data_IF_929389495318
#
_entry.id   IF_929389495318
#
_cell.length_a   1.000
_cell.length_b   1.000
_cell.length_c   1.000
_cell.angle_alpha   90.00
_cell.angle_beta   90.00
_cell.angle_gamma   90.00
#
_symmetry.space_group_name_H-M   'P 1'
#
loop_
_entity.id
_entity.type
_entity.pdbx_description
1 polymer ?
#
# COMPACT_ATOMS: atom_id res chain seq x y z
N UNK A 1 17.92 16.74 24.73
CA UNK A 1 18.16 15.75 24.38
C UNK A 1 19.42 15.70 25.99
N UNK A 2 19.42 14.47 26.25
CA UNK A 2 20.76 14.69 27.60
C UNK A 2 21.89 14.13 26.99
N UNK A 3 23.17 14.74 27.47
CA UNK A 3 24.34 15.37 27.28
C UNK A 3 25.08 14.34 28.37
N UNK A 4 25.47 12.90 27.11
CA UNK A 4 26.36 11.88 27.59
C UNK A 4 27.50 12.06 27.54
N UNK A 5 28.27 13.20 27.44
CA UNK A 5 29.10 13.64 27.69
C UNK A 5 30.30 13.54 29.36
N UNK A 6 29.38 12.83 30.23
CA UNK A 6 30.34 12.33 31.41
C UNK A 6 30.35 10.98 31.59
N UNK A 7 31.39 10.43 31.82
CA UNK A 7 31.53 9.04 31.25
C UNK A 7 30.89 7.89 33.07
N UNK A 8 30.82 8.97 33.33
CA UNK A 8 30.60 7.78 35.30
C UNK A 8 29.05 7.59 35.37
N UNK A 9 28.82 6.26 35.43
CA UNK A 9 27.31 6.35 35.99
C UNK A 9 26.48 6.17 34.85
N UNK A 10 26.70 5.98 33.41
CA UNK A 10 25.91 6.14 32.21
C UNK A 10 25.29 4.62 32.04
N UNK A 11 23.92 4.30 31.93
CA UNK A 11 23.76 2.83 31.87
C UNK A 11 24.06 3.15 30.26
N UNK A 12 25.04 1.82 29.67
CA UNK A 12 25.57 1.33 28.60
C UNK A 12 24.82 1.02 27.73
N UNK A 13 23.42 0.81 27.71
CA UNK A 13 22.11 0.43 26.67
C UNK A 13 21.29 1.89 26.42
N UNK A 14 21.47 2.90 27.20
CA UNK A 14 20.65 4.24 27.28
C UNK A 14 22.08 4.50 26.14
N UNK A 15 22.99 4.75 26.46
CA UNK A 15 24.41 5.58 25.63
C UNK A 15 24.40 4.89 24.17
N UNK A 16 24.22 3.28 23.86
CA UNK A 16 24.33 2.67 22.79
C UNK A 16 23.13 2.95 22.04
N UNK A 17 21.95 3.31 22.38
CA UNK A 17 20.62 3.48 22.00
C UNK A 17 20.59 4.77 21.11
N UNK A 18 21.36 5.85 22.15
CA UNK A 18 21.44 7.40 21.66
C UNK A 18 22.44 7.24 20.84
N UNK A 19 23.87 6.80 20.30
CA UNK A 19 24.86 7.00 19.74
C UNK A 19 23.89 6.45 18.33
N UNK A 20 22.97 5.35 18.64
CA UNK A 20 22.54 4.89 17.35
C UNK A 20 21.67 5.53 16.57
N UNK A 21 20.32 6.02 17.36
CA UNK A 21 19.71 7.16 16.95
C UNK A 21 20.31 7.89 15.98
N UNK A 22 21.03 8.43 16.71
CA UNK A 22 22.00 10.10 16.16
C UNK A 22 23.12 9.92 15.12
N UNK A 23 23.61 8.16 14.22
CA UNK A 23 24.23 8.16 13.34
C UNK A 23 22.84 7.67 12.16
N UNK A 24 21.78 7.23 12.74
CA UNK A 24 20.20 7.06 12.06
C UNK A 24 20.20 8.32 11.44
N UNK A 25 20.18 9.47 12.00
CA UNK A 25 19.18 10.26 12.48
C UNK A 25 20.55 11.45 11.02
N UNK A 26 21.62 11.52 10.95
CA UNK A 26 22.56 12.00 10.31
C UNK A 26 22.68 11.16 8.90
N UNK A 27 22.11 10.01 8.88
CA UNK A 27 22.47 9.16 7.96
C UNK A 27 20.68 9.46 6.68
N UNK A 28 20.29 9.71 7.63
CA UNK A 28 18.90 10.09 6.67
C UNK A 28 18.59 11.59 6.61
N UNK A 29 19.43 12.83 7.60
CA UNK A 29 19.30 14.05 7.22
C UNK A 29 20.63 14.43 6.20
N UNK A 30 21.40 13.59 5.95
CA UNK A 30 22.81 13.96 5.37
C UNK A 30 22.71 12.88 3.80
N UNK A 31 24.35 12.37 3.40
CA UNK A 31 24.55 12.37 2.12
C UNK A 31 23.59 11.15 1.12
N UNK A 32 23.13 10.91 1.67
CA UNK A 32 22.35 9.44 1.58
C UNK A 32 20.82 9.17 1.45
N UNK A 33 20.42 10.50 1.85
CA UNK A 33 18.71 10.14 2.45
C UNK A 33 18.43 10.66 1.45
N UNK A 34 16.93 10.12 1.12
CA UNK A 34 16.02 9.98 0.21
C UNK A 34 14.65 10.81 0.97
N UNK A 35 14.36 12.29 0.50
CA UNK A 35 12.85 12.63 0.76
C UNK A 35 12.05 11.98 -0.03
N UNK A 36 11.21 11.39 1.13
CA UNK A 36 9.54 10.58 0.41
C UNK A 36 8.25 10.96 1.01
N UNK A 37 7.58 10.77 0.61
CA UNK A 37 5.82 10.84 0.78
C UNK A 37 5.44 9.48 1.16
N UNK A 38 5.04 8.81 2.74
CA UNK A 38 4.54 8.13 3.15
C UNK A 38 3.07 7.79 3.19
N UNK A 39 2.43 6.77 2.63
CA UNK A 39 1.10 6.90 2.28
C UNK A 39 0.01 8.17 1.76
N UNK A 40 0.79 8.96 1.22
CA UNK A 40 0.14 10.28 0.47
C UNK A 40 0.22 11.45 1.45
N UNK A 41 1.06 10.99 2.96
CA UNK A 41 0.17 12.31 3.68
C UNK A 41 1.46 12.63 4.84
N UNK A 42 2.29 11.53 4.71
CA UNK A 42 3.64 11.98 6.22
C UNK A 42 5.20 11.96 4.75
N UNK A 43 5.31 13.26 5.11
CA UNK A 43 6.77 13.57 4.54
C UNK A 43 7.96 12.62 5.74
N UNK A 44 8.61 11.97 5.36
CA UNK A 44 9.89 11.79 5.90
C UNK A 44 11.46 11.33 5.18
N UNK A 45 12.00 10.93 5.58
CA UNK A 45 13.49 10.53 5.47
C UNK A 45 13.89 8.81 5.57
N UNK A 46 14.39 8.72 3.94
CA UNK A 46 14.96 7.07 4.25
C UNK A 46 15.65 6.73 3.27
N UNK A 47 17.07 5.92 3.99
CA UNK A 47 17.87 5.43 2.93
C UNK A 47 17.29 4.21 1.73
N UNK A 48 17.75 4.44 0.55
CA UNK A 48 17.14 3.76 -0.65
C UNK A 48 18.34 2.84 -0.86
N UNK A 49 18.44 1.67 -1.18
CA UNK A 49 19.97 0.99 -1.80
C UNK A 49 19.66 -0.03 -3.29
N UNK A 50 20.13 -0.16 -3.62
CA UNK A 50 19.50 -0.95 -4.51
C UNK A 50 19.29 -2.60 -4.40
N UNK A 51 18.45 -3.24 -4.47
CA UNK A 51 18.90 -5.28 -4.15
C UNK A 51 19.21 -5.36 -5.84
N UNK A 52 20.00 -6.60 -5.48
CA UNK A 52 20.62 -7.16 -6.71
C UNK A 52 19.55 -7.31 -7.20
N UNK A 53 18.69 -6.44 -8.80
CA UNK A 53 17.89 -7.14 -9.50
C UNK A 53 18.26 -6.98 -11.00
N UNK A 54 17.79 -7.92 -11.98
CA UNK A 54 18.17 -7.03 -13.67
C UNK A 54 17.27 -5.82 -13.69
N UNK A 55 16.20 -5.85 -13.13
CA UNK A 55 14.93 -4.57 -13.78
C UNK A 55 14.96 -3.54 -12.72
N UNK A 56 15.72 -3.67 -12.06
CA UNK A 56 15.65 -2.30 -10.67
C UNK A 56 13.96 -2.31 -10.24
N UNK A 57 13.36 -3.49 -10.18
CA UNK A 57 11.99 -3.43 -9.89
C UNK A 57 11.61 -3.63 -7.83
N UNK A 58 12.82 -3.59 -7.52
CA UNK A 58 12.84 -4.20 -6.45
C UNK A 58 13.69 -3.36 -5.41
N UNK A 59 13.68 -2.61 -4.33
CA UNK A 59 14.97 -2.16 -3.79
C UNK A 59 14.73 -2.39 -2.16
N UNK A 60 16.19 -2.17 -1.43
CA UNK A 60 15.67 -2.25 -0.01
C UNK A 60 15.58 -0.76 0.88
N UNK A 61 14.55 -0.32 1.57
CA UNK A 61 14.68 0.59 2.45
C UNK A 61 15.19 0.57 3.87
N UNK A 62 15.55 1.49 4.41
CA UNK A 62 16.11 1.80 5.53
C UNK A 62 15.12 3.25 6.11
N UNK A 63 14.51 2.99 7.22
CA UNK A 63 14.31 4.10 7.90
C UNK A 63 14.07 4.52 9.19
N UNK A 64 13.18 5.40 9.86
CA UNK A 64 12.90 4.76 11.59
C UNK A 64 11.67 3.72 11.81
N UNK A 65 11.46 3.23 12.96
CA UNK A 65 10.65 2.45 13.15
C UNK A 65 9.51 2.57 12.96
N UNK A 66 9.03 3.80 13.21
CA UNK A 66 7.66 4.42 12.53
C UNK A 66 7.34 4.71 11.26
N UNK A 67 8.18 4.85 10.35
CA UNK A 67 8.10 4.80 9.00
C UNK A 67 7.91 3.41 8.11
N UNK A 68 8.44 2.49 8.89
CA UNK A 68 8.94 0.83 8.36
C UNK A 68 8.02 0.63 8.52
N UNK A 69 6.74 -0.19 7.65
CA UNK A 69 5.32 -0.96 7.34
C UNK A 69 5.20 -1.78 6.83
N UNK A 70 4.87 -2.85 6.28
CA UNK A 70 4.72 -3.63 5.65
C UNK A 70 3.10 -2.97 4.77
N UNK A 71 2.67 -2.67 3.71
CA UNK A 71 1.40 -2.58 3.06
C UNK A 71 2.07 -0.59 3.30
N UNK A 72 2.97 0.25 3.40
CA UNK A 72 3.19 1.77 3.41
C UNK A 72 3.10 1.55 1.78
N UNK A 73 2.90 2.50 1.20
CA UNK A 73 3.10 3.57 0.23
C UNK A 73 4.00 4.54 0.57
N UNK A 74 5.33 4.25 -0.59
CA UNK A 74 6.54 4.94 -0.43
C UNK A 74 6.57 6.05 -1.74
N UNK A 75 5.99 7.02 -2.03
CA UNK A 75 6.38 7.99 -3.05
C UNK A 75 7.80 8.41 -3.21
N UNK A 76 8.14 8.43 -4.02
CA UNK A 76 9.88 8.94 -4.45
C UNK A 76 10.11 9.03 -5.41
N UNK A 77 10.37 10.82 -6.34
CA UNK A 77 10.97 11.08 -7.59
C UNK A 77 9.53 10.81 -8.83
N UNK A 78 8.42 11.32 -8.00
CA UNK A 78 7.14 10.47 -8.81
C UNK A 78 6.56 9.31 -9.10
N UNK A 79 7.47 8.39 -8.33
CA UNK A 79 7.07 6.63 -8.38
C UNK A 79 6.46 6.27 -7.02
N UNK A 80 5.70 5.91 -7.40
CA UNK A 80 5.38 5.01 -6.02
C UNK A 80 5.79 3.42 -5.97
N UNK A 81 6.39 3.00 -4.83
CA UNK A 81 6.62 2.36 -4.05
C UNK A 81 6.12 0.97 -2.74
N UNK A 82 6.08 0.01 -2.87
CA UNK A 82 5.32 -0.80 -1.98
C UNK A 82 5.78 -1.46 -1.25
N UNK A 83 5.85 -1.33 0.84
CA UNK A 83 6.70 -2.60 1.30
C UNK A 83 5.87 -3.78 1.07
N UNK A 84 6.62 -4.48 0.71
CA UNK A 84 6.19 -6.23 0.59
C UNK A 84 6.18 -6.91 1.50
N UNK A 85 7.42 -6.96 2.04
CA UNK A 85 8.06 -7.96 3.03
C UNK A 85 7.93 -7.65 4.12
N UNK A 86 7.36 -8.08 5.43
CA UNK A 86 7.74 -8.26 6.87
C UNK A 86 8.93 -6.92 7.08
N UNK A 87 9.01 -6.00 8.11
CA UNK A 87 10.24 -5.61 8.20
C UNK A 87 10.66 -5.53 9.12
N UNK A 88 12.01 -5.69 9.04
CA UNK A 88 13.25 -6.20 9.91
C UNK A 88 13.36 -5.37 11.02
N UNK A 89 13.60 -5.70 12.10
CA UNK A 89 13.74 -4.60 13.55
C UNK A 89 15.22 -4.49 14.35
N UNK A 90 15.62 -3.77 14.63
CA UNK A 90 16.34 -3.50 15.22
C UNK A 90 16.47 -2.78 16.14
N UNK A 91 15.61 -2.13 17.13
CA UNK A 91 15.52 -1.19 18.23
C UNK A 91 16.03 0.25 17.58
N UNK A 92 16.49 0.29 16.47
CA UNK A 92 17.11 1.74 16.27
C UNK A 92 16.71 2.17 14.48
N UNK A 93 16.52 1.17 14.52
CA UNK A 93 16.08 1.73 12.81
C UNK A 93 15.09 0.35 12.55
N UNK A 94 14.39 0.38 11.04
CA UNK A 94 13.45 -1.06 10.33
C UNK A 94 14.19 -0.88 9.00
N UNK A 95 13.79 -2.28 8.64
CA UNK A 95 14.51 -2.30 7.34
C UNK A 95 13.53 -3.23 6.61
N UNK A 96 13.38 -2.93 5.39
CA UNK A 96 12.51 -3.43 4.70
C UNK A 96 12.85 -3.65 2.92
N UNK A 97 12.06 -4.67 1.97
CA UNK A 97 12.00 -4.73 0.56
C UNK A 97 10.62 -3.63 0.18
N UNK A 98 11.32 -2.78 -0.80
CA UNK A 98 10.25 -2.03 -1.62
C UNK A 98 10.08 -2.99 -2.97
N UNK A 99 9.18 -3.08 -3.48
CA UNK A 99 8.83 -3.04 -4.91
C UNK A 99 7.86 -1.92 -5.86
N UNK A 100 8.13 -1.94 -6.99
CA UNK A 100 7.94 -0.69 -7.93
C UNK A 100 6.42 -0.77 -8.29
N UNK A 101 5.77 -0.03 -7.77
CA UNK A 101 4.18 -0.34 -8.31
C UNK A 101 4.26 0.37 -9.99
N UNK A 102 3.71 -0.84 -10.40
CA UNK A 102 3.43 -0.65 -12.23
C UNK A 102 2.42 -0.58 -12.73
N UNK A 103 1.49 -0.14 -11.90
CA UNK A 103 -0.38 0.02 -12.38
C UNK A 103 -1.02 0.67 -10.85
N UNK A 104 -2.33 0.88 -11.54
CA UNK A 104 -3.36 1.21 -10.47
C UNK A 104 -4.38 0.46 -10.09
N UNK A 105 -4.90 0.19 -9.11
CA UNK A 105 -6.44 -0.73 -9.05
C UNK A 105 -7.11 0.47 -8.86
N UNK A 106 -8.35 0.54 -9.47
CA UNK A 106 -9.47 1.13 -9.21
C UNK A 106 -10.49 0.87 -7.72
N UNK A 107 -10.54 1.46 -7.02
CA UNK A 107 -11.71 1.12 -5.50
C UNK A 107 -12.11 2.12 -5.91
N UNK A 108 -13.85 2.12 -5.44
CA UNK A 108 -14.44 2.42 -5.66
C UNK A 108 -15.10 3.37 -4.18
N UNK A 109 -15.18 4.00 -3.43
CA UNK A 109 -15.28 5.24 -2.75
C UNK A 109 -16.25 4.79 -1.97
N UNK A 110 -16.56 4.35 -0.73
CA UNK A 110 -18.00 4.13 0.22
C UNK A 110 -18.82 5.26 0.05
N UNK A 111 -20.43 5.07 -0.34
CA UNK A 111 -21.42 6.20 -0.29
C UNK A 111 -21.35 7.13 0.83
N UNK A 112 -21.01 8.33 0.59
CA UNK A 112 -21.41 9.47 1.66
C UNK A 112 -22.65 9.57 1.86
N UNK A 113 -23.79 9.39 2.56
CA UNK A 113 -24.94 10.11 2.44
C UNK A 113 -25.04 11.39 3.17
N UNK A 114 -25.35 12.49 2.43
CA UNK A 114 -25.09 14.00 2.48
C UNK A 114 -26.64 14.82 2.69
N UNK A 115 -26.99 15.11 3.85
CA UNK A 115 -28.33 15.93 3.81
C UNK A 115 -28.87 16.49 2.32
N UNK A 116 -29.70 16.33 1.80
CA UNK A 116 -30.27 16.81 0.67
C UNK A 116 -30.83 18.54 1.42
N UNK A 117 -30.11 19.49 0.60
CA UNK A 117 -30.60 20.85 0.91
C UNK A 117 -31.53 21.45 -0.30
N UNK A 118 -32.53 22.24 -0.05
CA UNK A 118 -33.36 23.39 -1.71
C UNK A 118 -32.01 24.02 -1.88
N UNK A 119 -32.75 25.01 -2.91
CA UNK A 119 -32.09 25.90 -3.29
C UNK A 119 -31.02 27.18 -2.71
N UNK A 120 -32.14 27.04 -1.40
CA UNK A 120 -31.67 28.23 -0.54
C UNK A 120 -30.85 27.80 1.03
N UNK A 121 -30.26 26.55 0.49
CA UNK A 121 -29.40 25.51 1.68
C UNK A 121 -30.22 25.27 2.48
N UNK A 122 -31.13 25.30 3.14
CA UNK A 122 -31.82 24.18 3.95
C UNK A 122 -31.93 22.73 3.74
N UNK A 123 -32.01 22.27 4.80
CA UNK A 123 -32.43 20.99 4.66
C UNK A 123 -33.68 20.50 4.78
N UNK A 124 -33.75 19.50 3.51
CA UNK A 124 -35.40 18.91 2.86
C UNK A 124 -35.87 17.66 3.94
N UNK A 125 -37.06 17.55 4.32
CA UNK A 125 -37.56 16.71 5.42
C UNK A 125 -38.47 16.03 4.51
N UNK A 126 -38.90 14.88 5.03
CA UNK A 126 -39.86 13.67 4.45
C UNK A 126 -41.18 14.29 5.38
N UNK A 127 -42.03 13.53 4.88
CA UNK A 127 -44.00 13.93 5.19
C UNK A 127 -43.72 13.37 7.03
N UNK A 128 -42.99 13.26 7.33
CA UNK A 128 -42.28 12.93 9.13
C UNK A 128 -41.64 13.61 9.59
N UNK A 129 -41.11 14.13 8.75
CA UNK A 129 -40.39 15.25 9.45
C UNK A 129 -38.93 15.04 9.84
N UNK A 130 -38.26 13.82 9.06
CA UNK A 130 -37.44 13.35 8.85
C UNK A 130 -36.53 13.89 7.85
N UNK A 131 -34.82 14.44 7.93
CA UNK A 131 -34.13 14.51 6.97
C UNK A 131 -33.84 13.69 5.97
N UNK A 132 -34.27 13.92 4.76
CA UNK A 132 -33.97 13.13 3.73
C UNK A 132 -32.35 13.49 3.30
N UNK A 133 -31.88 12.09 2.50
CA UNK A 133 -30.53 11.78 2.61
C UNK A 133 -30.40 11.52 0.94
N UNK A 134 -29.75 12.05 0.13
CA UNK A 134 -28.99 11.80 -1.02
C UNK A 134 -27.71 10.76 -1.28
N UNK A 135 -27.80 10.11 -1.85
CA UNK A 135 -26.50 9.13 -1.89
C UNK A 135 -25.38 10.38 -2.97
N UNK A 136 -24.82 10.43 -2.87
CA UNK A 136 -23.46 11.41 -3.44
C UNK A 136 -23.19 10.05 -4.31
N UNK A 137 -22.57 10.12 -5.45
CA UNK A 137 -21.83 8.98 -6.70
C UNK A 137 -20.51 9.32 -6.01
N UNK A 138 -20.41 8.09 -6.20
CA UNK A 138 -19.05 6.84 -5.30
C UNK A 138 -17.59 7.89 -6.40
N UNK A 139 -16.57 8.21 -5.79
CA UNK A 139 -15.96 8.54 -6.48
C UNK A 139 -14.63 7.53 -6.78
N UNK A 140 -14.35 7.04 -7.90
CA UNK A 140 -12.83 5.96 -8.28
C UNK A 140 -11.99 6.43 -8.06
N UNK A 141 -11.22 5.75 -6.61
CA UNK A 141 -9.97 6.11 -6.22
C UNK A 141 -9.11 5.37 -6.77
N UNK A 142 -7.56 5.63 -7.63
CA UNK A 142 -6.83 4.89 -8.19
C UNK A 142 -5.74 4.52 -7.16
N UNK A 143 -5.65 3.08 -6.92
CA UNK A 143 -4.85 2.95 -5.74
C UNK A 143 -3.87 1.99 -6.17
N UNK A 144 -2.61 2.40 -6.16
CA UNK A 144 -0.96 2.10 -6.91
C UNK A 144 -0.57 0.37 -6.32
N UNK A 145 -0.19 -0.28 -7.21
CA UNK A 145 -0.47 -1.66 -7.41
C UNK A 145 0.52 -2.15 -8.00
N UNK A 146 1.00 -3.30 -7.65
CA UNK A 146 1.64 -4.48 -8.61
C UNK A 146 0.77 -5.04 -9.23
N UNK A 147 1.04 -5.11 -10.19
CA UNK A 147 0.31 -6.22 -11.25
C UNK A 147 1.74 -7.36 -11.98
N UNK A 148 1.19 -8.64 -11.46
CA UNK A 148 2.12 -9.63 -12.45
C UNK A 148 0.97 -10.68 -13.11
N UNK A 149 1.51 -10.98 -14.62
CA UNK A 149 0.83 -11.99 -14.82
C UNK A 149 1.21 -13.27 -14.75
N UNK A 150 0.35 -14.29 -14.24
CA UNK A 150 1.24 -15.78 -14.33
C UNK A 150 0.35 -16.71 -15.61
N UNK A 151 1.12 -17.38 -16.26
CA UNK A 151 0.69 -18.34 -17.40
C UNK A 151 0.67 -20.08 -16.41
N UNK A 152 -0.08 -20.58 -16.34
CA UNK A 152 -0.21 -21.92 -15.62
C UNK A 152 -0.50 -23.01 -16.72
N UNK A 153 0.76 -23.91 -16.79
CA UNK A 153 0.13 -25.24 -17.93
C UNK A 153 -0.41 -26.31 -17.07
N UNK A 154 -1.15 -26.42 -17.14
CA UNK A 154 -1.87 -27.62 -16.45
C UNK A 154 -1.95 -29.12 -17.46
N UNK A 155 -1.16 -29.68 -16.52
CA UNK A 155 -0.22 -31.36 -16.88
C UNK A 155 -1.35 -32.20 -16.90
N UNK A 156 -2.74 -32.31 -17.25
CA UNK A 156 -3.55 -33.36 -17.37
C UNK A 156 -4.28 -33.48 -18.69
N UNK A 157 -4.38 -34.39 -19.35
CA UNK A 157 -4.66 -34.93 -21.05
C UNK A 157 -6.56 -34.65 -21.23
N UNK A 158 -6.46 -33.40 -20.79
CA UNK A 158 -8.04 -32.63 -21.11
C UNK A 158 -7.60 -31.67 -22.12
N UNK A 159 -8.75 -31.57 -23.41
CA UNK A 159 -8.12 -30.32 -23.96
C UNK A 159 -8.15 -29.07 -23.45
N UNK A 160 -6.55 -28.57 -23.92
CA UNK A 160 -6.08 -27.48 -23.57
C UNK A 160 -6.85 -26.30 -23.30
N UNK A 161 -7.59 -25.80 -22.14
CA UNK A 161 -7.68 -24.53 -22.04
C UNK A 161 -6.64 -24.15 -20.91
N UNK A 162 -6.26 -23.06 -22.13
CA UNK A 162 -4.72 -22.34 -21.46
C UNK A 162 -5.54 -21.44 -20.47
N UNK A 163 -5.37 -21.31 -19.37
CA UNK A 163 -5.46 -19.73 -18.60
C UNK A 163 -4.60 -18.68 -19.19
N UNK A 164 -4.91 -18.62 -19.84
CA UNK A 164 -4.47 -16.94 -20.73
C UNK A 164 -4.38 -15.63 -19.99
N UNK A 165 -5.16 -15.54 -18.88
CA UNK A 165 -5.05 -14.37 -18.27
C UNK A 165 -5.28 -14.37 -16.70
N UNK A 166 -4.83 -14.58 -16.41
CA UNK A 166 -4.96 -14.59 -15.12
C UNK A 166 -3.38 -13.87 -14.16
N UNK A 167 -4.33 -12.68 -13.37
CA UNK A 167 -3.86 -11.17 -13.01
C UNK A 167 -3.57 -11.37 -11.62
N UNK A 168 -2.27 -11.43 -11.06
CA UNK A 168 -2.36 -11.24 -9.50
C UNK A 168 -2.04 -9.67 -9.11
N UNK A 169 -2.80 -8.84 -8.72
CA UNK A 169 -2.42 -7.78 -8.16
C UNK A 169 -1.85 -7.71 -6.70
N UNK A 170 -1.00 -7.14 -6.13
CA UNK A 170 -0.74 -6.76 -5.15
C UNK A 170 -0.80 -5.42 -4.56
N UNK A 171 -1.42 -4.97 -4.05
CA UNK A 171 -2.14 -3.75 -2.86
C UNK A 171 -1.75 -3.28 -1.65
N UNK A 172 -1.78 -2.22 -1.14
CA UNK A 172 -1.94 -2.31 0.44
C UNK A 172 -3.08 -2.55 0.50
N UNK A 173 -3.74 -3.25 1.53
CA UNK A 173 -4.40 -3.83 2.58
C UNK A 173 -5.93 -2.67 2.50
N UNK A 174 -7.09 -2.53 1.53
CA UNK A 174 -7.81 -1.88 1.89
C UNK A 174 -9.03 -2.51 1.93
N UNK A 175 -10.35 -1.72 3.25
CA UNK A 175 -11.27 -3.00 2.63
C UNK A 175 -12.35 -2.29 1.86
N UNK A 176 -13.10 -2.78 1.09
CA UNK A 176 -13.67 -1.99 -0.15
C UNK A 176 -14.68 -3.35 -0.49
N UNK A 177 -15.81 -3.01 -1.14
CA UNK A 177 -16.59 -3.80 -2.50
C UNK A 177 -15.89 -3.93 -3.45
N UNK A 178 -15.12 -3.28 -3.75
CA UNK A 178 -14.36 -2.99 -4.98
C UNK A 178 -12.87 -4.61 -5.26
N UNK A 179 -13.18 -4.70 -4.08
CA UNK A 179 -11.64 -6.06 -3.79
C UNK A 179 -12.69 -7.44 -3.49
N UNK A 180 -14.07 -7.06 -2.97
CA UNK A 180 -14.89 -8.51 -3.25
C UNK A 180 -14.24 -9.57 -3.86
N UNK A 181 -14.63 -10.83 -3.66
CA UNK A 181 -14.72 -11.99 -4.70
C UNK A 181 -16.13 -11.61 -5.49
N UNK A 182 -15.96 -12.17 -6.86
CA UNK A 182 -16.85 -11.54 -8.11
C UNK A 182 -17.05 -10.33 -8.66
N UNK A 183 -16.32 -9.27 -8.13
CA UNK A 183 -16.20 -8.30 -8.26
C UNK A 183 -15.56 -7.73 -9.30
N UNK A 184 -16.09 -6.72 -10.78
CA UNK A 184 -15.37 -6.75 -11.98
C UNK A 184 -14.59 -5.57 -12.23
N UNK A 185 -13.59 -5.48 -12.66
CA UNK A 185 -12.51 -4.45 -12.54
C UNK A 185 -11.91 -4.02 -14.35
N UNK A 186 -11.76 -3.15 -14.25
CA UNK A 186 -10.75 -2.98 -15.85
C UNK A 186 -9.74 -2.80 -15.47
N UNK A 187 -8.53 -3.26 -16.02
CA UNK A 187 -7.02 -3.65 -16.51
C UNK A 187 -6.56 -3.38 -17.53
N UNK A 188 -5.83 -2.66 -18.15
CA UNK A 188 -5.04 -2.56 -19.49
C UNK A 188 -6.10 -2.59 -20.52
N UNK A 189 -7.39 -1.99 -20.08
CA UNK A 189 -8.31 -2.24 -21.69
C UNK A 189 -9.10 -3.57 -21.30
N UNK A 190 -8.80 -4.55 -20.39
CA UNK A 190 -9.49 -5.76 -20.55
C UNK A 190 -10.32 -5.97 -19.32
N UNK A 191 -11.51 -6.56 -19.26
CA UNK A 191 -12.47 -6.84 -17.99
C UNK A 191 -11.64 -7.92 -17.34
N UNK A 192 -11.82 -7.85 -15.68
CA UNK A 192 -11.13 -9.14 -15.26
C UNK A 192 -12.43 -9.15 -14.03
N UNK A 193 -12.55 -10.38 -13.18
CA UNK A 193 -13.60 -10.71 -12.60
C UNK A 193 -12.49 -11.12 -10.97
N UNK A 194 -12.73 -10.93 -10.25
CA UNK A 194 -11.70 -11.26 -9.08
C UNK A 194 -12.45 -12.53 -8.67
N UNK A 195 -11.22 -13.51 -8.37
CA UNK A 195 -11.57 -15.09 -8.15
C UNK A 195 -10.92 -15.16 -6.61
N UNK A 196 -10.20 -14.48 -6.73
CA UNK A 196 -9.24 -14.98 -5.04
C UNK A 196 -9.00 -13.88 -4.71
N UNK A 197 -9.09 -13.25 -3.24
CA UNK A 197 -8.32 -12.76 -2.14
C UNK A 197 -7.51 -13.23 -1.33
N UNK A 198 -6.27 -12.68 -1.64
CA UNK A 198 -5.36 -13.68 0.14
C UNK A 198 -4.92 -12.46 1.09
N UNK A 199 -5.38 -12.39 1.75
CA UNK A 199 -5.07 -11.84 3.01
C UNK A 199 -3.81 -12.45 4.31
N UNK A 200 -3.23 -12.96 3.74
CA UNK A 200 -2.17 -14.10 4.79
C UNK A 200 -1.20 -12.70 5.49
N UNK A 201 -0.86 -11.96 4.41
CA UNK A 201 -0.11 -10.83 4.47
C UNK A 201 -0.49 -9.74 5.01
N UNK A 202 -2.24 -9.61 5.86
CA UNK A 202 -2.73 -8.54 6.40
C UNK A 202 -2.37 -8.83 8.20
N UNK A 203 -1.70 -8.49 9.17
CA UNK A 203 -2.03 -8.11 10.60
C UNK A 203 -2.50 -7.10 11.33
N UNK A 204 -2.95 -6.99 12.14
CA UNK A 204 -4.01 -6.39 12.85
C UNK A 204 -4.66 -5.05 11.59
N UNK A 205 -5.02 -5.37 10.46
CA UNK A 205 -5.65 -4.33 9.47
C UNK A 205 -4.66 -3.49 9.31
N UNK A 206 -3.16 -3.93 8.80
CA UNK A 206 -2.38 -3.31 8.39
C UNK A 206 -1.31 -4.39 7.09
N UNK A 207 -0.90 -4.40 6.34
CA UNK A 207 -0.11 -5.29 5.40
C UNK A 207 -0.41 -4.86 4.08
N UNK A 208 -0.60 -6.14 3.26
CA UNK A 208 -0.80 -6.10 2.20
C UNK A 208 -1.32 -7.35 1.46
N UNK A 209 -2.32 -7.17 0.50
CA UNK A 209 -3.15 -8.06 0.25
C UNK A 209 -3.07 -8.51 -1.10
N UNK A 210 -3.40 -9.81 -1.72
CA UNK A 210 -2.81 -10.20 -3.58
C UNK A 210 -4.31 -10.40 -3.86
N UNK A 211 -4.85 -9.63 -4.60
CA UNK A 211 -6.27 -9.69 -5.85
C UNK A 211 -6.01 -11.05 -7.16
N UNK A 212 -6.47 -11.77 -6.80
CA UNK A 212 -6.20 -12.71 -8.17
C UNK A 212 -7.34 -12.31 -8.98
N UNK A 213 -7.21 -11.96 -10.30
CA UNK A 213 -8.15 -11.85 -11.49
C UNK A 213 -8.31 -12.99 -12.41
N UNK A 214 -8.99 -12.87 -13.27
CA UNK A 214 -9.44 -14.08 -14.40
C UNK A 214 -9.92 -12.75 -15.10
N UNK A 215 -9.57 -13.06 -16.81
CA UNK A 215 -9.82 -12.05 -17.66
C UNK A 215 -11.17 -12.42 -17.91
N UNK A 216 -12.23 -11.61 -18.25
CA UNK A 216 -13.73 -11.98 -19.09
C UNK A 216 -13.46 -11.79 -20.31
N UNK A 217 -13.61 -13.22 -20.95
CA UNK A 217 -14.08 -13.36 -22.35
C UNK A 217 -15.27 -13.06 -22.44
N UNK A 218 -15.92 -12.09 -22.82
CA UNK A 218 -18.06 -11.88 -23.40
C UNK A 218 -17.77 -13.26 -23.42
N UNK A 219 -19.51 -13.47 -23.06
CA UNK A 219 -20.38 -14.39 -23.39
C UNK A 219 -21.34 -13.56 -24.77
#
# INVERSE_FOLDING_TARGET
MKSFSNYHGINTNEKLTHDGLLILQKSLDGYAGYDVIINNSINSKVLIYQKWDANSETKRIIGRIEDIERGNLIHLEGVDWLITTHPEDNKIYRKAEIRLCNSTFPIESDKTPVLMRDENGNVIYDDYGMPVFEDVQSETIHEPCIVETKYYFNNRNEQITLPEDRVLITMKYKESKSVDVNHRFDLYKSKFKITFVDYSKVVNGTGIMVVTGERVVND
#
